data_IF_792720369201
#
_entry.id   IF_792720369201
#
_cell.length_a   1.000
_cell.length_b   1.000
_cell.length_c   1.000
_cell.angle_alpha   90.00
_cell.angle_beta   90.00
_cell.angle_gamma   90.00
#
_symmetry.space_group_name_H-M   'P 1'
#
loop_
_entity.id
_entity.type
_entity.pdbx_description
1 polymer ?
#
# COMPACT_ATOMS: atom_id res chain seq x y z
N UNK A 1 -32.98 8.15 43.72
CA UNK A 1 -32.88 6.41 43.62
C UNK A 1 -33.92 5.84 42.59
N UNK A 2 -33.52 5.52 41.23
CA UNK A 2 -34.24 4.48 40.20
C UNK A 2 -32.69 4.06 38.79
N UNK A 3 -32.07 3.38 38.92
CA UNK A 3 -31.40 2.66 37.71
C UNK A 3 -31.96 3.06 36.39
N UNK A 4 -30.90 2.99 35.29
CA UNK A 4 -30.91 3.19 33.82
C UNK A 4 -31.42 1.91 33.18
N UNK A 5 -32.25 1.75 32.51
CA UNK A 5 -32.74 0.61 31.99
C UNK A 5 -32.15 0.52 30.38
N UNK A 6 -31.06 -1.07 30.75
CA UNK A 6 -30.02 -1.22 29.73
C UNK A 6 -31.01 -2.74 28.94
N UNK A 7 -31.80 -2.91 28.96
CA UNK A 7 -32.83 -3.99 28.58
C UNK A 7 -32.72 -3.29 26.70
N UNK A 8 -33.46 -2.62 26.63
CA UNK A 8 -33.50 -1.80 24.66
C UNK A 8 -32.41 -1.91 23.78
N UNK A 9 -31.00 -1.75 24.13
CA UNK A 9 -29.84 -1.72 23.07
C UNK A 9 -29.41 -3.64 23.17
N UNK A 10 -30.21 -4.51 23.91
CA UNK A 10 -29.43 -6.08 23.58
C UNK A 10 -30.33 -6.58 22.76
N UNK A 11 -31.48 -5.90 22.53
CA UNK A 11 -32.73 -6.59 21.61
C UNK A 11 -31.96 -6.30 20.10
N UNK A 12 -31.84 -5.03 19.83
CA UNK A 12 -30.96 -4.49 18.60
C UNK A 12 -29.87 -5.43 17.91
N UNK A 13 -28.89 -5.89 18.55
CA UNK A 13 -27.96 -6.55 18.11
C UNK A 13 -27.76 -8.54 17.90
N UNK A 14 -28.78 -9.10 19.04
CA UNK A 14 -29.24 -10.21 18.84
C UNK A 14 -30.20 -10.75 17.54
N UNK A 15 -31.00 -9.74 16.81
CA UNK A 15 -31.44 -9.66 15.88
C UNK A 15 -31.03 -9.51 14.74
N UNK A 16 -30.08 -9.13 14.34
CA UNK A 16 -28.84 -8.88 13.05
C UNK A 16 -27.96 -10.16 12.91
N UNK A 17 -27.83 -11.08 14.01
CA UNK A 17 -27.03 -12.27 13.93
C UNK A 17 -28.33 -13.83 13.49
N UNK A 18 -28.83 -13.29 14.17
CA UNK A 18 -30.28 -14.07 13.85
C UNK A 18 -30.92 -14.10 12.45
N UNK A 19 -30.69 -13.46 11.56
CA UNK A 19 -30.75 -12.80 10.35
C UNK A 19 -29.83 -13.22 9.31
N UNK A 20 -28.82 -12.84 9.78
CA UNK A 20 -27.30 -13.57 9.30
C UNK A 20 -27.32 -15.08 8.78
N UNK A 21 -28.05 -15.80 10.15
CA UNK A 21 -27.74 -17.65 10.23
C UNK A 21 -29.18 -18.23 9.02
N UNK A 22 -30.35 -17.46 9.32
CA UNK A 22 -31.34 -17.99 8.43
C UNK A 22 -31.15 -17.95 7.01
N UNK A 23 -30.28 -17.40 6.26
CA UNK A 23 -30.24 -16.82 4.92
C UNK A 23 -29.02 -18.14 4.37
N UNK A 24 -28.44 -18.50 5.16
CA UNK A 24 -27.75 -19.97 5.51
C UNK A 24 -28.36 -21.18 4.93
N UNK A 25 -29.61 -21.20 5.50
CA UNK A 25 -30.40 -22.76 5.47
C UNK A 25 -31.66 -22.66 4.57
N UNK A 26 -32.21 -21.78 4.03
CA UNK A 26 -33.61 -21.95 2.98
C UNK A 26 -32.89 -21.91 1.62
N UNK A 27 -32.27 -23.25 0.81
CA UNK A 27 -32.26 -23.13 -0.33
C UNK A 27 -34.18 -23.65 -0.83
N UNK A 28 -34.46 -22.59 -1.43
CA UNK A 28 -35.64 -22.57 -1.79
C UNK A 28 -36.27 -21.20 -1.72
N UNK A 29 -37.14 -21.14 -3.00
CA UNK A 29 -38.35 -20.36 -3.83
C UNK A 29 -37.89 -18.56 -4.04
N UNK A 30 -38.02 -18.40 -5.07
CA UNK A 30 -38.06 -17.22 -6.22
C UNK A 30 -38.48 -16.02 -6.10
N UNK A 31 -38.55 -14.63 -6.22
CA UNK A 31 -38.63 -13.45 -7.02
C UNK A 31 -39.68 -13.06 -5.84
N UNK A 32 -39.70 -11.46 -6.00
CA UNK A 32 -39.30 -10.22 -6.69
C UNK A 32 -39.48 -9.11 -6.08
N UNK A 33 -39.41 -8.02 -6.64
CA UNK A 33 -39.48 -6.51 -5.64
C UNK A 33 -38.98 -5.82 -4.47
N UNK A 34 -37.42 -5.76 -5.42
CA UNK A 34 -36.41 -4.96 -4.39
C UNK A 34 -35.75 -4.09 -5.81
N UNK A 35 -35.88 -2.58 -6.28
CA UNK A 35 -35.17 -2.43 -7.66
C UNK A 35 -33.42 -2.65 -6.94
N UNK A 36 -33.21 -3.56 -7.66
CA UNK A 36 -31.50 -3.30 -7.00
C UNK A 36 -30.92 -2.53 -7.28
N UNK A 37 -30.55 -1.78 -8.38
CA UNK A 37 -30.54 -0.61 -8.41
C UNK A 37 -30.41 0.62 -7.61
N UNK A 38 -31.75 0.79 -6.96
CA UNK A 38 -31.49 1.99 -5.83
C UNK A 38 -31.04 1.21 -4.54
N UNK A 39 -31.37 0.09 -4.40
CA UNK A 39 -30.91 -0.64 -3.34
C UNK A 39 -29.40 -1.05 -3.31
N UNK A 40 -28.28 -0.57 -4.49
CA UNK A 40 -26.89 -0.60 -4.52
C UNK A 40 -26.54 0.97 -4.83
N UNK A 41 -27.66 1.96 -4.83
CA UNK A 41 -27.27 2.84 -5.20
C UNK A 41 -26.77 3.40 -3.93
N UNK A 42 -28.08 3.20 -3.13
CA UNK A 42 -27.93 3.43 -1.45
C UNK A 42 -27.76 2.96 -0.80
N UNK A 43 -26.52 1.90 -0.69
CA UNK A 43 -25.48 1.12 -0.35
C UNK A 43 -24.16 1.82 -0.59
N UNK A 44 -24.34 1.85 -1.63
CA UNK A 44 -22.72 2.92 -2.18
C UNK A 44 -22.50 4.50 -1.20
N UNK A 45 -23.98 4.83 -1.18
CA UNK A 45 -23.74 6.39 -0.12
C UNK A 45 -23.78 5.84 1.24
N UNK A 46 -24.23 4.78 1.81
CA UNK A 46 -24.24 4.35 3.48
C UNK A 46 -23.12 3.55 3.59
N UNK A 47 -22.03 3.03 2.91
CA UNK A 47 -20.41 2.78 3.41
C UNK A 47 -20.12 3.55 3.82
N UNK A 48 -19.67 5.12 3.72
CA UNK A 48 -19.25 5.38 3.73
C UNK A 48 -18.65 6.08 5.63
N UNK A 49 -19.97 6.03 6.21
CA UNK A 49 -20.10 6.08 7.81
C UNK A 49 -19.68 4.77 8.32
N UNK A 50 -20.17 3.93 8.07
CA UNK A 50 -19.54 2.44 8.37
C UNK A 50 -18.32 1.93 8.50
N UNK A 51 -17.87 2.48 7.00
CA UNK A 51 -16.83 2.06 6.62
C UNK A 51 -15.26 2.80 7.51
N UNK A 52 -15.83 4.31 7.74
CA UNK A 52 -15.19 5.33 8.83
C UNK A 52 -15.12 4.57 9.97
N UNK A 53 -15.78 4.24 10.59
CA UNK A 53 -16.15 3.51 12.21
C UNK A 53 -15.01 1.88 11.82
N UNK A 54 -15.54 1.54 11.00
CA UNK A 54 -14.71 0.10 10.73
C UNK A 54 -13.20 0.65 10.61
N UNK A 55 -12.73 1.39 9.99
CA UNK A 55 -11.44 1.60 9.49
C UNK A 55 -10.77 2.59 10.61
N UNK A 56 -11.71 3.48 11.27
CA UNK A 56 -10.92 3.54 12.78
C UNK A 56 -10.95 2.60 13.73
N UNK A 57 -11.74 1.86 13.80
CA UNK A 57 -11.81 0.29 14.63
C UNK A 57 -10.16 0.03 14.37
N UNK A 58 -10.48 -0.76 12.80
CA UNK A 58 -8.63 -1.41 12.80
C UNK A 58 -7.52 -0.10 13.24
N UNK A 59 -7.29 1.01 12.15
CA UNK A 59 -6.07 1.83 13.02
C UNK A 59 -5.83 2.01 13.78
N UNK A 60 -6.84 2.43 15.28
CA UNK A 60 -6.32 2.94 16.36
C UNK A 60 -6.94 2.13 17.18
N UNK A 61 -7.35 1.21 17.32
CA UNK A 61 -7.75 0.48 18.67
C UNK A 61 -6.84 -1.18 18.54
N UNK A 62 -6.64 -2.03 19.85
CA UNK A 62 -6.23 -2.96 20.00
C UNK A 62 -7.08 -3.95 19.29
N UNK A 63 -8.40 -3.70 19.04
CA UNK A 63 -9.25 -4.94 17.60
C UNK A 63 -8.63 -4.86 16.64
N UNK A 64 -7.65 -4.28 15.73
CA UNK A 64 -7.26 -3.55 15.06
C UNK A 64 -6.37 -4.25 15.08
N UNK A 65 -5.12 -4.24 16.01
CA UNK A 65 -4.19 -4.70 15.72
C UNK A 65 -4.14 -6.73 16.67
N UNK A 66 -5.51 -6.67 17.06
CA UNK A 66 -5.74 -8.13 17.24
C UNK A 66 -6.33 -8.67 16.03
N UNK A 67 -6.76 -8.22 14.82
CA UNK A 67 -7.07 -8.52 13.18
C UNK A 67 -6.01 -8.22 12.31
N UNK A 68 -5.22 -7.45 12.62
CA UNK A 68 -3.26 -7.90 12.05
C UNK A 68 -2.74 -8.88 12.30
N UNK A 69 -2.68 -9.50 13.76
CA UNK A 69 -2.19 -10.63 14.27
C UNK A 69 -2.70 -11.81 13.76
N UNK A 70 -4.24 -12.09 13.64
CA UNK A 70 -4.72 -12.99 12.87
C UNK A 70 -4.43 -13.32 11.42
N UNK A 71 -4.46 -12.22 10.82
CA UNK A 71 -3.76 -12.05 9.96
C UNK A 71 -2.42 -12.68 9.26
N UNK A 72 -1.45 -12.21 10.13
CA UNK A 72 0.30 -12.56 9.99
C UNK A 72 -0.01 -14.12 10.15
N UNK A 73 -0.48 -14.37 11.32
CA UNK A 73 -0.72 -16.16 11.55
C UNK A 73 -1.36 -16.80 10.40
N UNK A 74 -2.32 -16.22 9.97
CA UNK A 74 -2.90 -17.05 8.40
C UNK A 74 -2.32 -17.07 7.38
N UNK A 75 -1.50 -15.94 6.94
CA UNK A 75 -0.46 -15.74 6.09
C UNK A 75 0.98 -16.80 6.28
N UNK A 76 1.42 -16.43 7.65
CA UNK A 76 2.14 -18.02 7.73
C UNK A 76 1.69 -19.12 7.39
N UNK A 77 0.62 -19.78 7.72
CA UNK A 77 -0.21 -20.93 7.76
C UNK A 77 -0.19 -20.98 6.34
N UNK A 78 -0.53 -20.47 5.15
CA UNK A 78 -0.91 -20.38 4.33
C UNK A 78 0.69 -20.14 3.14
N UNK A 79 1.37 -19.79 3.83
CA UNK A 79 2.73 -18.71 2.23
C UNK A 79 3.92 -19.25 3.70
N UNK A 80 4.71 -20.36 3.97
CA UNK A 80 5.10 -20.78 5.18
C UNK A 80 6.23 -20.21 4.38
N UNK A 81 6.92 -20.29 3.59
CA UNK A 81 8.03 -19.14 3.01
C UNK A 81 7.60 -18.07 2.23
N UNK A 82 6.56 -17.33 2.55
CA UNK A 82 5.95 -16.04 1.99
C UNK A 82 5.28 -16.43 0.78
N UNK A 83 4.68 -15.43 -0.01
CA UNK A 83 3.51 -15.62 -1.01
C UNK A 83 4.43 -15.23 -2.26
N UNK A 84 5.72 -15.25 -2.26
CA UNK A 84 6.41 -15.16 -3.39
C UNK A 84 7.59 -15.14 -3.07
N UNK A 85 8.83 -15.87 -3.66
CA UNK A 85 9.92 -15.55 -4.34
C UNK A 85 10.70 -14.21 -4.66
N UNK A 86 11.51 -13.84 -3.87
CA UNK A 86 12.61 -12.49 -4.40
C UNK A 86 13.55 -13.42 -4.48
N UNK A 87 14.56 -12.16 -4.92
CA UNK A 87 16.08 -12.36 -5.40
C UNK A 87 16.49 -10.82 -4.64
N UNK A 88 17.48 -11.13 -3.71
CA UNK A 88 18.38 -9.97 -3.24
C UNK A 88 18.76 -8.91 -4.57
N UNK A 89 18.56 -7.51 -4.47
CA UNK A 89 19.67 -6.71 -5.13
C UNK A 89 20.74 -6.20 -4.81
N UNK A 90 21.62 -6.21 -5.39
CA UNK A 90 23.23 -5.76 -5.07
C UNK A 90 23.77 -4.43 -5.85
N UNK A 91 24.26 -3.84 -5.36
CA UNK A 91 25.05 -2.45 -5.52
C UNK A 91 25.52 -1.82 -4.65
N UNK A 92 27.17 -1.86 -4.97
CA UNK A 92 28.42 -1.30 -4.45
C UNK A 92 28.22 -1.04 -2.90
N UNK A 93 28.03 -2.18 -2.04
CA UNK A 93 27.73 -2.00 -0.84
C UNK A 93 26.91 -2.24 -0.25
N UNK A 94 25.83 -2.01 -0.57
CA UNK A 94 24.39 -2.18 -0.34
C UNK A 94 23.74 -3.33 -1.05
N UNK A 95 22.45 -4.14 0.02
CA UNK A 95 21.79 -5.42 -0.38
C UNK A 95 20.64 -4.89 -0.15
N UNK A 96 19.44 -5.31 -1.02
CA UNK A 96 18.09 -4.47 -1.15
C UNK A 96 17.45 -6.16 -1.12
N UNK A 97 16.96 -6.73 0.10
CA UNK A 97 16.14 -7.55 0.22
C UNK A 97 14.16 -7.54 0.49
N UNK A 98 13.81 -7.74 -0.66
CA UNK A 98 12.06 -8.11 -0.67
C UNK A 98 12.14 -9.38 0.32
N UNK A 99 11.38 -9.12 1.27
CA UNK A 99 10.32 -10.24 2.47
C UNK A 99 9.40 -10.49 2.19
N UNK A 100 8.80 -11.10 1.68
CA UNK A 100 7.45 -11.17 1.14
C UNK A 100 6.70 -11.62 2.47
N UNK A 101 5.48 -10.74 3.20
CA UNK A 101 5.00 -11.15 4.14
C UNK A 101 3.72 -11.01 4.40
N UNK A 102 2.44 -11.41 5.18
CA UNK A 102 1.30 -11.55 5.14
C UNK A 102 0.57 -12.35 3.86
N UNK A 103 -0.52 -11.50 3.22
CA UNK A 103 -0.72 -12.52 1.45
C UNK A 103 0.13 -11.49 0.58
N UNK A 104 0.45 -11.10 0.27
CA UNK A 104 0.97 -9.75 -0.50
C UNK A 104 1.62 -8.47 -0.51
N UNK A 105 1.88 -8.40 0.91
CA UNK A 105 3.06 -7.46 1.37
C UNK A 105 4.29 -7.27 1.21
N UNK A 106 5.35 -6.76 0.73
CA UNK A 106 6.38 -6.58 1.03
C UNK A 106 7.05 -5.59 2.09
N UNK A 107 7.93 -6.42 3.45
CA UNK A 107 8.89 -5.56 3.93
C UNK A 107 10.18 -5.27 2.98
N UNK A 108 10.90 -4.23 3.22
CA UNK A 108 12.53 -4.18 2.49
C UNK A 108 13.33 -4.39 3.57
N UNK A 109 14.55 -5.01 4.06
CA UNK A 109 15.47 -5.54 3.95
C UNK A 109 16.71 -4.44 3.57
N UNK A 110 17.19 -3.37 3.82
CA UNK A 110 18.09 -2.46 3.48
C UNK A 110 19.51 -2.76 4.00
N UNK A 111 20.62 -3.51 3.62
CA UNK A 111 21.56 -3.70 4.14
C UNK A 111 22.91 -2.92 3.51
N UNK A 112 23.71 -2.34 4.92
CA UNK A 112 25.39 -1.93 4.08
C UNK A 112 26.24 -3.41 4.66
N UNK A 113 26.93 -3.63 3.36
CA UNK A 113 27.35 -4.93 3.57
C UNK A 113 28.54 -4.91 4.17
N UNK A 114 29.25 -3.44 3.94
CA UNK A 114 30.73 -2.75 4.89
C UNK A 114 30.37 -3.23 6.31
N UNK A 115 29.37 -2.32 7.05
CA UNK A 115 29.26 -2.56 8.77
C UNK A 115 28.49 -3.83 9.19
N UNK A 116 27.82 -4.67 8.06
CA UNK A 116 26.61 -5.38 8.29
C UNK A 116 25.23 -4.69 9.17
N UNK A 117 25.08 -3.56 8.92
CA UNK A 117 23.87 -2.92 9.54
C UNK A 117 22.81 -3.50 8.47
N UNK A 118 21.66 -3.27 8.56
CA UNK A 118 20.15 -3.02 8.19
C UNK A 118 19.23 -2.20 8.76
N UNK A 119 18.52 -1.85 7.72
CA UNK A 119 17.22 -0.95 7.74
C UNK A 119 16.30 -1.66 7.36
N UNK A 120 14.81 -1.58 7.89
CA UNK A 120 13.96 -2.79 7.56
C UNK A 120 12.82 -1.56 6.73
N UNK A 121 12.35 -1.47 5.94
CA UNK A 121 11.33 -0.56 5.52
C UNK A 121 9.94 -1.27 5.62
N UNK A 122 8.92 -0.46 6.35
CA UNK A 122 7.43 -1.66 6.97
C UNK A 122 7.64 -3.04 7.17
N UNK A 123 8.39 -3.31 8.26
CA UNK A 123 8.49 -4.30 8.68
C UNK A 123 7.00 -4.86 9.36
N UNK A 124 6.27 -5.73 8.59
CA UNK A 124 4.95 -5.89 8.86
C UNK A 124 4.97 -7.05 9.83
N UNK A 125 5.39 -8.07 9.61
CA UNK A 125 5.97 -9.58 10.22
C UNK A 125 7.01 -9.44 11.30
N UNK A 126 7.11 -9.01 12.10
CA UNK A 126 8.30 -9.02 13.11
C UNK A 126 9.12 -10.70 13.27
N UNK A 127 8.68 -11.39 13.18
CA UNK A 127 9.49 -12.83 13.14
C UNK A 127 9.86 -13.18 11.86
N UNK A 128 9.85 -12.75 10.51
CA UNK A 128 9.99 -12.99 9.17
C UNK A 128 11.13 -12.14 9.23
N UNK A 129 11.21 -10.84 9.35
CA UNK A 129 12.12 -9.76 9.32
C UNK A 129 13.42 -10.25 10.66
N UNK A 130 12.85 -10.94 11.57
CA UNK A 130 13.63 -11.21 12.55
C UNK A 130 14.82 -12.76 11.48
N UNK A 131 14.00 -12.96 11.47
CA UNK A 131 14.26 -14.22 10.68
C UNK A 131 15.60 -13.92 9.42
N UNK A 132 15.17 -13.09 8.28
CA UNK A 132 15.95 -12.55 7.84
C UNK A 132 17.53 -11.65 7.93
N UNK A 133 17.53 -11.02 9.43
CA UNK A 133 18.40 -10.53 9.70
C UNK A 133 19.14 -11.10 10.08
N UNK A 134 18.82 -12.50 11.00
CA UNK A 134 19.74 -13.50 11.64
C UNK A 134 20.49 -14.45 10.05
N UNK A 135 19.75 -14.85 8.75
CA UNK A 135 20.18 -15.21 7.77
C UNK A 135 21.45 -14.51 7.23
N UNK A 136 21.11 -13.07 7.59
CA UNK A 136 22.05 -12.32 6.84
C UNK A 136 23.20 -11.88 7.96
N UNK A 137 23.16 -12.20 9.05
CA UNK A 137 24.12 -11.87 9.88
C UNK A 137 24.29 -10.39 9.93
N UNK A 138 23.53 -9.53 10.20
CA UNK A 138 23.50 -8.08 9.84
C UNK A 138 22.58 -7.63 11.35
N UNK A 139 22.64 -6.26 11.87
CA UNK A 139 22.02 -5.29 13.30
C UNK A 139 21.16 -4.87 12.79
N UNK A 140 19.63 -4.87 13.00
CA UNK A 140 18.88 -4.08 12.94
C UNK A 140 19.01 -2.43 13.41
N UNK A 141 19.36 -1.62 12.94
CA UNK A 141 19.69 -0.12 13.14
C UNK A 141 18.12 0.79 13.11
N UNK A 142 17.28 0.60 12.15
CA UNK A 142 16.64 1.22 11.98
C UNK A 142 15.26 0.79 11.11
N UNK A 143 14.38 1.06 11.50
CA UNK A 143 12.81 1.11 10.60
C UNK A 143 12.58 2.36 9.72
N UNK A 144 12.58 2.33 8.99
CA UNK A 144 11.75 3.37 7.68
C UNK A 144 10.12 2.82 7.88
N UNK A 145 8.86 3.30 8.47
CA UNK A 145 7.62 3.28 7.89
C UNK A 145 6.83 4.27 7.53
N UNK A 146 6.59 3.69 6.41
CA UNK A 146 5.56 4.48 5.25
C UNK A 146 4.33 5.11 5.82
N UNK A 147 4.02 4.36 6.41
CA UNK A 147 2.43 4.55 7.85
C UNK A 147 1.76 4.03 8.30
N UNK A 148 0.88 4.08 8.76
CA UNK A 148 0.05 3.73 9.77
C UNK A 148 -0.36 2.24 9.88
N UNK A 149 -0.84 2.18 8.68
CA UNK A 149 -1.34 0.39 8.25
C UNK A 149 -0.95 -0.67 9.40
N UNK A 150 -1.69 -1.39 10.08
CA UNK A 150 -0.82 -2.67 10.71
C UNK A 150 -0.54 -3.55 9.69
N UNK A 151 -0.19 -4.01 8.55
CA UNK A 151 0.40 -4.97 7.73
C UNK A 151 1.10 -3.87 6.78
N UNK A 152 1.82 -2.51 7.47
CA UNK A 152 3.43 -2.11 7.49
C UNK A 152 3.88 -1.84 8.67
N UNK A 153 3.13 -1.59 9.45
CA UNK A 153 3.88 -0.62 10.80
C UNK A 153 3.39 -2.06 11.98
N UNK A 154 2.86 -2.93 11.85
CA UNK A 154 2.64 -4.01 13.14
C UNK A 154 3.59 -4.72 13.13
N UNK A 155 4.56 -4.59 12.80
CA UNK A 155 5.98 -5.29 13.61
C UNK A 155 7.00 -4.39 14.14
N UNK A 156 6.95 -3.37 14.00
CA UNK A 156 7.59 -2.07 14.86
C UNK A 156 7.93 -1.99 15.89
N UNK A 157 7.04 -2.07 17.22
CA UNK A 157 7.13 -2.24 18.30
C UNK A 157 7.60 -4.20 18.69
N UNK A 158 7.28 -4.58 17.93
CA UNK A 158 7.99 -6.12 18.19
C UNK A 158 9.37 -6.05 18.03
N UNK A 159 9.92 -5.64 16.53
CA UNK A 159 11.45 -5.42 16.44
C UNK A 159 12.23 -4.65 17.33
N UNK A 160 11.97 -3.45 18.04
CA UNK A 160 12.28 -2.79 19.19
C UNK A 160 12.34 -3.20 20.21
N UNK A 161 11.25 -4.16 20.83
CA UNK A 161 11.58 -5.03 21.97
C UNK A 161 12.75 -6.08 21.45
N UNK A 162 13.17 -6.44 20.65
CA UNK A 162 14.73 -7.41 20.23
C UNK A 162 15.64 -6.46 20.16
N UNK A 163 15.27 -5.61 19.36
CA UNK A 163 16.60 -4.34 19.50
C UNK A 163 16.26 -2.80 19.77
N UNK A 164 16.61 -2.97 21.22
CA UNK A 164 16.27 -1.58 22.07
C UNK A 164 16.70 -0.23 21.22
N UNK A 165 18.07 -0.71 20.62
CA UNK A 165 18.92 0.68 20.20
C UNK A 165 17.55 1.41 18.84
N UNK A 166 17.25 0.17 18.41
CA UNK A 166 16.29 0.46 16.81
C UNK A 166 15.69 1.93 16.48
N UNK A 167 15.83 2.47 15.49
CA UNK A 167 15.21 3.93 15.84
C UNK A 167 13.99 3.64 14.60
N UNK A 168 12.79 4.05 15.25
CA UNK A 168 11.63 4.25 13.94
C UNK A 168 11.64 4.95 13.89
N UNK A 169 11.54 5.46 12.34
CA UNK A 169 10.91 6.55 11.46
C UNK A 169 10.12 6.81 11.38
N UNK A 170 9.65 8.01 10.63
CA UNK A 170 7.83 7.93 9.63
C UNK A 170 7.58 9.07 10.23
N UNK A 171 5.86 9.65 9.72
CA UNK A 171 5.68 10.52 10.25
C UNK A 171 4.64 10.70 11.40
N UNK A 172 5.22 11.79 12.40
CA UNK A 172 4.29 11.88 13.16
C UNK A 172 2.73 12.36 13.11
N UNK A 173 2.27 12.80 12.13
CA UNK A 173 0.85 12.51 11.68
C UNK A 173 0.54 11.68 11.54
N UNK A 174 0.56 10.54 11.31
CA UNK A 174 0.21 8.75 11.00
C UNK A 174 0.26 8.19 12.57
N UNK A 175 0.91 8.73 14.00
CA UNK A 175 0.94 8.27 14.64
C UNK A 175 1.35 6.81 15.27
N UNK A 176 2.19 6.72 13.91
CA UNK A 176 3.38 5.52 13.72
C UNK A 176 3.30 4.72 15.24
N UNK A 177 2.87 3.26 15.10
CA UNK A 177 3.31 2.32 16.78
C UNK A 177 5.20 2.45 16.44
N UNK A 178 5.03 2.42 18.06
CA UNK A 178 6.74 2.78 18.50
C UNK A 178 7.31 3.57 17.96
N UNK A 179 7.45 4.77 17.47
CA UNK A 179 7.97 6.29 16.62
C UNK A 179 8.85 6.75 17.48
N UNK A 180 10.11 7.06 17.03
CA UNK A 180 10.76 7.73 18.06
C UNK A 180 11.57 8.68 17.11
N UNK A 181 11.46 8.65 16.27
CA UNK A 181 12.47 9.72 15.12
C UNK A 181 11.12 10.11 14.23
N UNK A 182 10.19 11.09 14.42
CA UNK A 182 9.19 11.79 13.70
C UNK A 182 10.15 12.44 13.03
N UNK A 183 9.59 12.34 10.78
CA UNK A 183 10.10 13.12 9.92
C UNK A 183 8.82 14.12 9.49
N UNK A 184 9.93 15.21 9.00
CA UNK A 184 9.32 16.26 7.75
C UNK A 184 9.14 15.79 6.44
N UNK A 185 8.69 16.63 5.53
CA UNK A 185 8.95 16.75 3.84
C UNK A 185 10.77 17.01 3.60
N UNK A 186 10.81 16.04 3.14
CA UNK A 186 12.73 16.65 2.61
C UNK A 186 13.71 16.22 3.69
N UNK A 187 13.01 15.80 4.77
CA UNK A 187 14.00 15.16 5.73
C UNK A 187 15.20 14.29 5.23
N UNK A 188 16.96 14.16 5.86
CA UNK A 188 17.25 13.17 5.09
C UNK A 188 18.10 12.78 6.67
N UNK A 189 18.23 10.93 6.19
CA UNK A 189 18.03 9.93 7.34
C UNK A 189 19.63 9.18 6.55
N UNK A 190 20.59 9.59 7.91
CA UNK A 190 21.97 9.01 7.43
C UNK A 190 22.47 7.85 8.31
N UNK A 191 22.70 6.84 7.42
CA UNK A 191 22.57 5.41 8.40
C UNK A 191 23.74 4.67 7.95
N UNK A 192 25.46 5.02 8.48
CA UNK A 192 26.09 4.42 7.80
C UNK A 192 26.47 5.12 6.33
N UNK A 193 26.34 4.21 5.12
CA UNK A 193 26.88 4.72 4.07
C UNK A 193 24.91 4.42 3.13
N UNK A 194 24.54 4.33 4.18
CA UNK A 194 23.00 4.66 3.96
C UNK A 194 22.41 5.49 4.02
N UNK A 195 21.84 6.59 2.61
CA UNK A 195 21.61 7.79 2.93
C UNK A 195 20.09 8.03 2.31
N UNK A 196 19.21 8.37 2.91
CA UNK A 196 17.85 8.65 2.48
C UNK A 196 17.61 9.83 2.60
N UNK A 197 16.32 10.06 2.11
CA UNK A 197 15.03 11.17 1.80
C UNK A 197 13.99 10.95 1.71
N UNK A 198 13.29 11.26 2.65
CA UNK A 198 12.33 10.98 3.09
C UNK A 198 11.18 12.07 2.43
N UNK A 199 10.21 11.67 2.22
CA UNK A 199 9.09 12.93 1.10
C UNK A 199 7.79 12.66 1.64
N UNK A 200 6.91 13.40 2.13
CA UNK A 200 5.97 13.77 2.85
C UNK A 200 4.77 13.30 1.49
N UNK A 201 4.00 12.66 1.56
CA UNK A 201 3.24 12.05 -0.07
C UNK A 201 1.49 11.45 0.77
N UNK A 202 1.36 12.81 1.45
CA UNK A 202 -0.25 12.38 2.03
C UNK A 202 -1.71 12.08 0.66
N UNK A 203 -2.33 11.08 1.28
CA UNK A 203 -2.97 10.39 -0.17
C UNK A 203 -3.49 9.23 0.28
N UNK A 204 -3.14 8.00 0.56
CA UNK A 204 -3.17 6.88 0.90
C UNK A 204 -4.33 7.22 2.92
N UNK A 205 -3.01 7.45 3.52
CA UNK A 205 -3.13 7.93 4.71
C UNK A 205 -2.51 9.71 4.30
N UNK A 206 -3.03 10.28 5.39
CA UNK A 206 -2.90 11.57 5.76
C UNK A 206 -1.85 11.94 6.13
N UNK A 207 -0.49 11.11 6.77
CA UNK A 207 0.90 10.84 7.05
C UNK A 207 1.41 10.01 6.29
N UNK A 208 1.45 9.62 4.99
CA UNK A 208 1.56 9.01 3.98
C UNK A 208 3.27 9.14 3.85
N UNK A 209 4.38 8.79 4.16
CA UNK A 209 5.76 9.12 3.66
C UNK A 209 6.47 8.05 2.88
N UNK A 210 7.36 8.34 1.65
CA UNK A 210 8.27 7.44 0.82
C UNK A 210 9.42 7.99 1.04
N UNK A 211 10.92 7.00 1.13
CA UNK A 211 12.21 6.73 1.29
C UNK A 211 12.57 7.03 -0.04
N UNK A 212 13.86 7.68 -0.27
CA UNK A 212 14.34 7.44 -1.31
C UNK A 212 15.73 7.43 -1.13
N UNK A 213 16.36 6.11 -1.27
CA UNK A 213 17.72 5.51 -0.71
C UNK A 213 18.69 6.12 -2.49
N UNK A 214 19.62 7.31 -1.84
CA UNK A 214 20.56 7.75 -2.89
C UNK A 214 21.60 6.39 -2.97
N UNK A 215 21.60 5.82 -4.63
CA UNK A 215 22.36 4.68 -5.22
C UNK A 215 23.20 5.54 -5.52
N UNK A 216 23.29 6.72 -6.29
CA UNK A 216 24.34 7.88 -6.84
C UNK A 216 25.92 8.18 -6.22
N UNK A 217 25.69 7.84 -5.15
CA UNK A 217 27.06 8.39 -4.04
C UNK A 217 28.07 6.46 -4.18
N UNK A 218 26.42 5.38 -4.48
CA UNK A 218 27.84 4.18 -4.75
C UNK A 218 27.50 3.81 -5.89
N UNK A 219 27.34 4.74 -7.10
CA UNK A 219 27.48 4.53 -8.43
C UNK A 219 26.31 3.83 -8.79
N UNK A 220 24.97 3.81 -8.35
CA UNK A 220 24.01 2.99 -9.21
C UNK A 220 23.05 4.35 -9.56
N UNK A 221 21.75 3.61 -9.17
CA UNK A 221 20.20 4.32 -9.58
C UNK A 221 19.51 4.15 -8.09
N UNK A 222 19.22 5.28 -7.76
CA UNK A 222 18.65 5.75 -6.39
C UNK A 222 16.90 4.52 -6.55
N UNK A 223 16.84 3.94 -5.14
CA UNK A 223 15.69 3.36 -4.81
C UNK A 223 14.34 3.59 -4.26
N UNK A 224 13.33 3.88 -4.61
CA UNK A 224 11.78 4.51 -3.95
C UNK A 224 11.94 3.23 -3.04
N UNK A 225 11.23 3.38 -2.21
CA UNK A 225 10.25 2.87 -1.05
C UNK A 225 9.39 3.58 -0.88
N UNK A 226 8.18 3.14 -1.45
CA UNK A 226 6.84 3.79 -1.67
C UNK A 226 5.61 3.53 -1.27
N UNK A 227 5.58 2.04 -0.18
CA UNK A 227 4.54 2.17 0.54
C UNK A 227 3.17 1.45 -0.07
N UNK A 228 2.34 2.01 0.02
CA UNK A 228 1.04 2.14 -0.58
C UNK A 228 0.34 3.76 -1.05
N UNK A 229 1.53 4.45 -1.58
CA UNK A 229 1.14 5.52 -2.53
C UNK A 229 1.28 5.23 -4.03
N UNK A 230 2.77 4.37 -4.34
CA UNK A 230 2.56 3.73 -6.00
C UNK A 230 3.14 2.65 -6.06
N UNK A 231 2.37 1.94 -6.63
CA UNK A 231 2.32 0.18 -6.82
C UNK A 231 2.93 0.18 -8.33
N UNK A 232 3.96 -1.16 -8.95
CA UNK A 232 3.70 -1.60 -10.30
C UNK A 232 2.24 -0.97 -10.86
N UNK A 233 2.27 -0.57 -11.99
CA UNK A 233 0.93 -0.04 -12.40
C UNK A 233 -0.38 0.12 -11.93
N UNK A 234 -0.25 0.99 -10.64
CA UNK A 234 -0.86 1.53 -9.74
C UNK A 234 -0.54 1.95 -8.60
N UNK A 235 -2.00 2.79 -7.50
CA UNK A 235 -1.68 3.69 -6.79
C UNK A 235 -2.43 3.04 -5.72
N UNK A 236 -2.31 3.93 -4.17
CA UNK A 236 -3.00 3.41 -3.24
C UNK A 236 -4.44 3.75 -3.44
N UNK A 237 -5.43 3.31 -2.13
CA UNK A 237 -6.36 3.51 -2.62
C UNK A 237 -6.52 5.05 -1.98
N UNK A 238 -7.48 6.14 -1.83
CA UNK A 238 -7.09 7.05 -0.55
C UNK A 238 -8.28 6.68 0.03
N UNK A 239 -7.71 6.42 1.43
CA UNK A 239 -8.68 6.41 2.72
C UNK A 239 -8.47 7.66 2.95
N UNK A 240 -7.54 8.57 3.27
CA UNK A 240 -7.71 9.64 3.86
C UNK A 240 -7.51 10.88 3.25
N UNK A 241 -6.90 10.62 2.49
CA UNK A 241 -6.55 12.26 1.41
C UNK A 241 -7.66 12.06 0.33
N UNK A 242 -7.65 13.20 -0.74
CA UNK A 242 -8.41 13.77 -1.39
C UNK A 242 -7.78 13.49 -3.34
N UNK A 243 -7.99 13.43 -4.41
CA UNK A 243 -7.45 13.32 -5.42
C UNK A 243 -6.32 14.18 -5.93
N UNK A 244 -6.79 15.53 -5.60
CA UNK A 244 -5.75 16.71 -5.16
C UNK A 244 -4.49 16.12 -4.31
N UNK A 245 -4.61 15.86 -3.33
CA UNK A 245 -3.71 15.16 -2.23
C UNK A 245 -2.84 14.56 -3.17
N UNK A 246 -3.57 13.17 -3.41
CA UNK A 246 -2.60 11.93 -4.02
C UNK A 246 -1.85 12.40 -5.02
N UNK A 247 -2.80 13.37 -6.51
CA UNK A 247 -1.85 14.31 -7.44
C UNK A 247 -0.72 14.92 -6.97
N UNK A 248 -0.68 15.84 -6.08
CA UNK A 248 0.49 16.11 -5.34
C UNK A 248 1.67 15.10 -5.27
N UNK A 249 0.89 14.37 -4.45
CA UNK A 249 2.35 12.98 -4.26
C UNK A 249 2.90 11.86 -4.88
N UNK A 250 1.77 11.87 -5.89
CA UNK A 250 2.47 11.45 -7.18
C UNK A 250 2.55 12.36 -8.64
N UNK A 251 2.88 13.26 -8.17
CA UNK A 251 3.53 14.11 -9.50
C UNK A 251 5.23 14.37 -8.25
N UNK A 252 5.46 14.18 -6.82
CA UNK A 252 6.59 14.23 -6.38
C UNK A 252 7.58 12.89 -7.39
N UNK A 253 6.75 11.73 -7.06
CA UNK A 253 7.18 10.27 -7.44
C UNK A 253 7.94 10.71 -9.11
N UNK A 254 6.64 11.35 -9.80
CA UNK A 254 6.86 11.48 -11.75
C UNK A 254 7.91 12.61 -12.17
N UNK A 255 8.58 13.32 -10.19
CA UNK A 255 10.29 14.42 -10.70
C UNK A 255 11.19 13.33 -10.36
N UNK A 256 11.54 11.90 -10.36
CA UNK A 256 12.28 11.52 -9.57
C UNK A 256 12.91 10.86 -11.36
N UNK A 257 14.18 10.87 -11.35
CA UNK A 257 14.99 10.16 -12.18
C UNK A 257 14.18 9.11 -12.87
N UNK A 258 14.56 8.96 -14.06
CA UNK A 258 13.89 7.77 -14.74
C UNK A 258 14.37 6.20 -14.50
N UNK A 259 15.32 6.73 -13.96
CA UNK A 259 16.09 4.85 -13.65
C UNK A 259 16.06 4.56 -12.44
N UNK A 260 15.14 5.40 -11.55
CA UNK A 260 14.73 4.97 -9.96
C UNK A 260 13.90 3.42 -9.96
N UNK A 261 14.51 3.33 -8.97
CA UNK A 261 14.31 2.08 -8.50
C UNK A 261 12.59 2.12 -7.97
N UNK A 262 11.89 1.34 -8.32
CA UNK A 262 10.61 1.40 -7.57
C UNK A 262 10.45 0.29 -6.51
N UNK A 263 9.77 0.25 -5.40
CA UNK A 263 9.92 -0.76 -4.33
C UNK A 263 8.28 -0.30 -3.38
N UNK A 264 7.25 -1.23 -4.05
CA UNK A 264 6.13 -1.04 -3.91
C UNK A 264 5.62 -1.75 -2.47
N UNK A 265 5.11 -1.69 -1.78
CA UNK A 265 4.01 -2.19 -0.41
C UNK A 265 3.15 -3.31 -0.85
N UNK A 266 3.27 -3.59 -2.22
CA UNK A 266 1.80 -4.92 -2.06
C UNK A 266 2.32 -5.52 -3.74
N UNK A 267 2.45 -6.57 -3.66
CA UNK A 267 1.98 -7.55 -4.59
C UNK A 267 0.82 -7.40 -5.54
N UNK A 268 0.22 -6.04 -6.39
CA UNK A 268 -0.25 -6.07 -7.11
C UNK A 268 -0.27 -6.01 -8.65
N UNK A 269 0.62 -6.02 -8.85
CA UNK A 269 1.12 -5.74 -10.40
C UNK A 269 0.52 -6.71 -11.68
N UNK A 270 -0.49 -7.86 -11.20
CA UNK A 270 -1.40 -8.63 -12.60
C UNK A 270 -2.77 -7.67 -12.46
N UNK A 271 -3.24 -7.35 -10.63
CA UNK A 271 -4.37 -6.96 -11.17
C UNK A 271 -4.53 -5.50 -11.41
N UNK A 272 -3.73 -4.28 -11.05
CA UNK A 272 -3.15 -3.53 -11.59
C UNK A 272 -3.27 -3.40 -13.43
N UNK A 273 -2.55 -3.96 -14.07
CA UNK A 273 -2.30 -4.13 -15.42
C UNK A 273 -3.64 -4.85 -16.19
N UNK A 274 -4.03 -5.43 -15.34
CA UNK A 274 -5.58 -5.82 -15.75
C UNK A 274 -6.52 -4.67 -15.79
N UNK A 275 -6.45 -4.09 -14.83
CA UNK A 275 -7.61 -2.55 -14.56
C UNK A 275 -6.62 -1.59 -15.47
N UNK A 276 -5.39 -1.65 -16.18
CA UNK A 276 -4.71 -0.40 -16.95
C UNK A 276 -4.86 -1.13 -17.96
N UNK A 277 -5.46 -2.48 -18.12
CA UNK A 277 -5.86 -2.78 -19.78
C UNK A 277 -7.78 -2.51 -20.18
N UNK A 278 -8.07 -1.99 -19.26
CA UNK A 278 -9.93 -1.67 -19.37
C UNK A 278 -10.09 -0.02 -20.07
N UNK A 279 -8.47 0.73 -19.08
CA UNK A 279 -8.35 1.97 -19.43
C UNK A 279 -7.52 2.08 -20.71
N UNK A 280 -6.42 1.42 -20.47
CA UNK A 280 -5.40 1.99 -21.93
C UNK A 280 -5.57 0.66 -22.87
N UNK A 281 -6.68 0.23 -23.49
CA UNK A 281 -6.41 -0.93 -24.19
C UNK A 281 -5.13 -1.50 -25.19
N UNK A 282 -4.73 -0.11 -25.54
CA UNK A 282 -3.76 -0.28 -26.89
C UNK A 282 -2.09 -0.08 -26.82
N UNK A 283 -2.43 0.21 -25.18
CA UNK A 283 -1.04 0.55 -24.41
C UNK A 283 -0.11 -0.52 -24.70
N UNK A 284 1.20 -1.14 -25.69
CA UNK A 284 1.82 -1.80 -25.86
C UNK A 284 2.81 -1.83 -24.55
N UNK A 285 3.44 -0.94 -24.32
CA UNK A 285 4.17 -0.71 -22.78
C UNK A 285 3.98 -1.90 -21.48
N UNK A 286 2.55 -1.39 -21.79
CA UNK A 286 1.54 -2.19 -20.26
C UNK A 286 1.50 -3.89 -20.69
N UNK A 287 0.80 -4.14 -22.26
CA UNK A 287 0.80 -5.68 -22.25
C UNK A 287 1.94 -6.18 -22.38
N UNK A 288 3.37 -5.11 -22.97
CA UNK A 288 4.48 -6.59 -22.66
C UNK A 288 5.04 -6.61 -21.07
N UNK A 289 4.72 -5.36 -20.52
CA UNK A 289 4.81 -5.24 -18.81
C UNK A 289 4.01 -6.90 -18.40
N UNK A 290 2.67 -6.61 -18.37
CA UNK A 290 1.73 -7.83 -18.36
C UNK A 290 2.46 -9.16 -18.72
N UNK A 291 2.81 -9.33 -19.82
CA UNK A 291 3.20 -10.78 -20.39
C UNK A 291 4.31 -10.94 -18.91
N UNK A 292 5.71 -10.24 -18.72
CA UNK A 292 6.37 -10.30 -18.12
C UNK A 292 6.19 -10.36 -16.97
N UNK A 293 4.86 -9.74 -15.93
CA UNK A 293 4.19 -10.31 -14.56
C UNK A 293 3.45 -11.60 -14.93
N UNK A 294 3.18 -12.16 -16.05
CA UNK A 294 2.40 -13.60 -15.59
C UNK A 294 3.31 -14.51 -15.89
N UNK A 295 4.52 -14.11 -16.61
CA UNK A 295 5.33 -15.27 -16.10
C UNK A 295 6.46 -15.37 -14.54
N UNK A 296 6.52 -14.29 -14.54
CA UNK A 296 7.22 -14.12 -13.12
C UNK A 296 6.22 -14.78 -11.85
N UNK A 297 4.95 -14.54 -11.88
CA UNK A 297 3.78 -14.66 -11.32
C UNK A 297 3.63 -16.58 -11.11
N UNK A 298 3.26 -16.75 -12.51
CA UNK A 298 3.72 -18.59 -12.91
C UNK A 298 4.43 -18.97 -11.99
N UNK A 299 5.97 -18.59 -11.61
CA UNK A 299 6.83 -18.57 -11.08
C UNK A 299 7.40 -18.46 -9.28
N UNK A 300 5.58 -17.59 -9.04
CA UNK A 300 5.30 -16.94 -7.51
C UNK A 300 6.69 -16.18 -7.51
N UNK A 301 7.68 -15.33 -8.67
CA UNK A 301 8.81 -14.58 -8.69
C UNK A 301 7.50 -13.44 -7.92
N UNK A 302 8.54 -12.17 -6.87
CA UNK A 302 8.45 -10.60 -7.07
C UNK A 302 8.39 -10.03 -8.54
N UNK A 303 7.05 -9.28 -8.63
CA UNK A 303 7.69 -8.33 -9.48
C UNK A 303 8.03 -7.15 -9.11
N UNK A 304 9.03 -6.90 -8.37
CA UNK A 304 9.21 -5.72 -7.80
C UNK A 304 11.00 -6.25 -8.08
N UNK A 305 12.00 -5.22 -8.17
CA UNK A 305 11.35 -3.39 -8.76
C UNK A 305 11.03 -3.21 -10.12
N UNK A 306 9.84 -2.10 -10.32
CA UNK A 306 10.36 -1.66 -11.56
C UNK A 306 11.07 -0.30 -11.79
N UNK A 307 11.06 0.24 -12.07
CA UNK A 307 11.98 1.59 -13.04
C UNK A 307 10.43 3.13 -12.74
N UNK A 308 11.23 3.91 -12.26
CA UNK A 308 10.02 5.23 -12.92
C UNK A 308 9.70 5.50 -14.11
N UNK A 309 10.43 5.45 -15.29
CA UNK A 309 10.54 5.49 -16.39
C UNK A 309 9.78 4.33 -17.04
N UNK A 310 9.62 3.26 -17.17
CA UNK A 310 8.64 1.66 -16.94
C UNK A 310 7.29 2.46 -16.51
N UNK A 311 6.92 2.83 -15.15
CA UNK A 311 5.57 3.18 -15.15
C UNK A 311 5.12 4.68 -15.29
N UNK A 312 5.93 5.40 -15.40
CA UNK A 312 5.33 6.35 -16.86
C UNK A 312 4.60 5.69 -17.64
N UNK A 313 5.53 5.21 -18.46
CA UNK A 313 4.64 4.06 -19.72
C UNK A 313 3.45 3.66 -19.95
N UNK A 314 2.97 2.85 -18.68
CA UNK A 314 1.88 1.74 -18.53
C UNK A 314 1.24 2.47 -17.58
N UNK A 315 1.69 2.94 -16.41
CA UNK A 315 0.96 3.28 -14.90
C UNK A 315 0.10 3.97 -15.20
N UNK A 316 -1.49 3.75 -15.43
CA UNK A 316 -2.32 5.64 -15.62
C UNK A 316 -2.54 6.01 -13.92
N UNK A 317 -1.74 5.62 -13.41
CA UNK A 317 -2.47 6.88 -12.23
C UNK A 317 -0.55 7.84 -12.16
N UNK A 318 0.24 7.37 -13.38
CA UNK A 318 0.98 8.31 -13.49
C UNK A 318 0.92 8.70 -14.56
N UNK A 319 0.17 8.58 -15.55
CA UNK A 319 -0.45 9.18 -16.73
C UNK A 319 -1.59 10.10 -16.55
N UNK A 320 -1.83 10.75 -15.75
CA UNK A 320 -2.69 11.42 -15.76
C UNK A 320 -2.74 13.20 -16.34
N UNK A 321 -1.80 13.54 -17.23
CA UNK A 321 -1.43 14.32 -17.83
C UNK A 321 -1.64 13.83 -19.33
N UNK A 322 -1.74 12.41 -19.84
CA UNK A 322 -1.77 12.09 -20.91
C UNK A 322 -3.34 11.82 -21.96
N UNK A 323 -3.40 12.64 -23.12
CA UNK A 323 -4.53 12.75 -23.38
C UNK A 323 -5.11 11.45 -23.85
N UNK A 324 -4.26 10.63 -24.46
CA UNK A 324 -5.11 9.66 -24.37
C UNK A 324 -5.70 8.84 -23.41
N UNK A 325 -5.46 9.25 -22.29
CA UNK A 325 -5.88 8.65 -21.12
C UNK A 325 -7.34 9.54 -20.25
N UNK A 326 -7.23 10.94 -21.18
CA UNK A 326 -8.57 11.65 -21.54
C UNK A 326 -9.61 11.15 -21.95
N UNK A 327 -8.98 11.03 -23.51
CA UNK A 327 -9.84 10.39 -24.31
C UNK A 327 -10.64 9.09 -24.21
N UNK A 328 -9.82 7.85 -23.70
CA UNK A 328 -10.41 7.19 -23.20
C UNK A 328 -11.31 6.89 -21.49
N UNK A 329 -11.35 7.87 -20.91
CA UNK A 329 -12.14 8.21 -19.70
C UNK A 329 -13.37 9.06 -20.08
N UNK A 330 -13.49 9.85 -21.01
CA UNK A 330 -14.18 10.61 -21.81
C UNK A 330 -14.06 11.82 -21.18
N UNK A 331 -13.23 12.00 -20.63
CA UNK A 331 -12.71 13.34 -19.54
C UNK A 331 -12.13 14.68 -20.86
N UNK A 332 -12.78 15.87 -20.75
CA UNK A 332 -12.59 17.01 -21.33
C UNK A 332 -11.84 17.97 -20.03
N UNK A 333 -11.05 18.89 -20.36
CA UNK A 333 -10.75 19.81 -19.64
C UNK A 333 -11.99 21.11 -19.79
N UNK A 334 -12.58 21.72 -18.85
CA UNK A 334 -13.11 23.03 -19.36
C UNK A 334 -12.09 24.04 -19.77
N UNK A 335 -12.48 25.48 -20.53
CA UNK A 335 -11.91 26.03 -20.86
C UNK A 335 -11.45 26.94 -19.53
N UNK A 336 -12.49 26.65 -17.99
CA UNK A 336 -12.25 27.88 -16.77
C UNK A 336 -11.23 26.91 -15.77
N UNK A 337 -11.06 25.53 -16.03
CA UNK A 337 -10.58 25.02 -15.00
C UNK A 337 -9.16 24.86 -15.40
N UNK A 338 -8.35 25.00 -14.29
CA UNK A 338 -7.20 24.49 -13.87
C UNK A 338 -6.84 23.35 -14.17
N UNK A 339 -5.39 23.54 -14.79
CA UNK A 339 -4.95 22.43 -15.27
C UNK A 339 -4.79 21.03 -14.23
N UNK A 340 -4.29 21.14 -13.10
CA UNK A 340 -3.59 20.83 -12.22
C UNK A 340 -5.12 20.08 -11.25
N UNK A 341 -6.33 20.98 -11.46
CA UNK A 341 -7.54 20.56 -10.97
C UNK A 341 -8.03 19.45 -11.87
N UNK A 342 -8.38 19.47 -13.17
CA UNK A 342 -8.26 18.77 -14.08
C UNK A 342 -7.32 17.42 -13.92
N UNK A 343 -6.46 17.44 -13.81
CA UNK A 343 -5.87 16.38 -13.48
C UNK A 343 -5.91 15.49 -12.09
N UNK A 344 -5.87 16.37 -10.92
CA UNK A 344 -6.88 15.97 -10.38
C UNK A 344 -8.04 14.92 -10.34
N UNK A 345 -9.14 15.60 -10.91
CA UNK A 345 -10.19 15.06 -11.41
C UNK A 345 -10.19 13.64 -12.56
N UNK A 346 -9.46 13.45 -13.53
CA UNK A 346 -8.85 12.72 -14.04
C UNK A 346 -8.75 11.54 -13.22
N UNK A 347 -7.27 11.88 -11.99
CA UNK A 347 -7.05 10.82 -11.15
C UNK A 347 -8.36 10.47 -10.07
N UNK A 348 -9.08 11.25 -9.54
CA UNK A 348 -10.29 10.93 -8.68
C UNK A 348 -11.39 9.94 -9.38
N UNK A 349 -11.33 9.78 -10.97
CA UNK A 349 -12.52 9.20 -11.65
C UNK A 349 -11.35 7.61 -12.13
N UNK A 350 -10.18 7.61 -12.40
CA UNK A 350 -9.33 6.41 -12.30
C UNK A 350 -9.75 5.61 -10.82
N UNK A 351 -9.66 6.41 -10.27
CA UNK A 351 -9.21 5.76 -8.85
C UNK A 351 -10.75 5.27 -8.86
N UNK A 352 -11.93 5.76 -8.59
CA UNK A 352 -13.21 5.25 -8.83
C UNK A 352 -13.32 4.30 -9.35
N UNK A 353 -13.06 4.08 -10.69
CA UNK A 353 -12.95 3.07 -11.47
C UNK A 353 -12.29 1.56 -11.28
N UNK A 354 -11.16 2.06 -10.87
CA UNK A 354 -10.31 0.86 -10.08
C UNK A 354 -11.06 0.57 -8.59
N UNK A 355 -11.61 1.20 -8.17
CA UNK A 355 -12.12 0.73 -6.48
C UNK A 355 -13.29 -0.26 -6.99
N UNK A 356 -14.53 -0.14 -8.14
CA UNK A 356 -15.19 -0.97 -8.08
C UNK A 356 -15.21 -2.11 -9.10
N UNK A 357 -13.85 -2.22 -10.01
CA UNK A 357 -13.22 -2.60 -10.95
C UNK A 357 -13.27 -4.39 -9.64
N UNK A 358 -13.65 -5.43 -10.82
CA UNK A 358 -13.68 -6.82 -10.27
C UNK A 358 -13.08 -7.09 -11.61
N UNK A 359 -11.82 -7.96 -11.52
CA UNK A 359 -11.02 -8.10 -12.15
C UNK A 359 -12.02 -9.77 -12.49
N UNK A 360 -11.61 -10.07 -13.94
CA UNK A 360 -13.00 -10.85 -14.69
C UNK A 360 -12.12 -12.16 -14.78
#
# INVERSE_FOLDING_TARGET
MSPPDWSVLFVGVASVCGVLCLCLRCRGIRKSFWNKNLFMKVMALTEKPLFRIAYTLYTRTKLGYMFYKRQVKKARLRYPTGHSSAQSMEMNGIKIIPIPVLSDNYSYLVVDTASSMAVAVDPADPQTVEACLKEEGVSLEAILCTHKHWDHSGGNEGLRRLHSSCRVYGSAVDNIPGLTHPLSDKDSIDLGCLHFRAFFTPGHTVGHMIYLLDGRALGGPCSLFSGDLVFLSGCGRMFEGSATMMLSSLDTVSCLSDDTLLWPGHEYAMDNLMFAAEVEPNNTARENKFQWVLQQRAQKLCTSPSTIKEEKEYNPFLRSHSPELHRALSLQQDPSEDWTLFRARVLGELRRRKDIYKGR
#
